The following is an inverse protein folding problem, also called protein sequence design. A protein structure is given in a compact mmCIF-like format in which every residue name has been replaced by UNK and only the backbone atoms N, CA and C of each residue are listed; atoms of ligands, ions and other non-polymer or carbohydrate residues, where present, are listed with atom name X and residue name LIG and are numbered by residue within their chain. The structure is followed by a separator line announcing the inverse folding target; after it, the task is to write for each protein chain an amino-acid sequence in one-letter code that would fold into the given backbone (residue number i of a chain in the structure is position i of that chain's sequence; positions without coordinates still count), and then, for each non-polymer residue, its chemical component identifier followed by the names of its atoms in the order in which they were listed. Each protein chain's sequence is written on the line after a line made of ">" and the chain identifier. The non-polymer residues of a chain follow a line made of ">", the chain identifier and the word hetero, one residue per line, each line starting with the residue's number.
data_IF_948750790783
#
_entry.id   IF_948750790783
#
_cell.length_a   1.000
_cell.length_b   1.000
_cell.length_c   1.000
_cell.angle_alpha   90.00
_cell.angle_beta   90.00
_cell.angle_gamma   90.00
#
_symmetry.space_group_name_H-M   'P 1'
#
loop_
_entity.id
_entity.type
_entity.pdbx_description
1 polymer ?
#
# COMPACT_ATOMS: atom_id res chain seq x y z
N UNK A 1 -3.13 25.40 10.01
CA UNK A 1 -1.92 24.15 9.64
C UNK A 1 -2.50 24.24 8.52
N UNK A 2 -1.15 23.62 8.12
CA UNK A 2 -0.85 22.79 6.43
C UNK A 2 -1.18 21.64 6.38
N UNK A 3 -2.29 20.87 5.74
CA UNK A 3 -2.43 19.64 5.91
C UNK A 3 -1.42 18.91 5.15
N UNK A 4 -0.99 17.54 5.14
CA UNK A 4 -0.38 16.85 4.25
C UNK A 4 -1.03 15.79 3.48
N UNK A 5 -0.20 15.60 2.49
CA UNK A 5 -0.71 14.32 1.44
C UNK A 5 0.69 13.04 1.82
N UNK A 6 0.17 12.05 2.42
CA UNK A 6 1.84 11.18 2.58
C UNK A 6 1.62 9.95 1.90
N UNK A 7 2.40 9.25 1.16
CA UNK A 7 2.62 8.17 0.68
C UNK A 7 3.13 7.40 1.39
N UNK A 8 2.65 6.13 1.89
CA UNK A 8 3.93 4.95 2.56
C UNK A 8 4.04 3.78 1.64
N UNK A 9 4.85 3.77 1.05
CA UNK A 9 5.30 2.20 -0.06
C UNK A 9 5.97 1.13 0.61
N UNK A 10 5.23 0.40 0.40
CA UNK A 10 5.68 -1.39 1.20
C UNK A 10 6.23 -2.02 0.11
N UNK A 11 7.06 -3.33 0.30
CA UNK A 11 6.81 -4.03 -0.58
C UNK A 11 5.80 -5.20 -0.74
N UNK A 12 4.58 -4.99 0.59
CA UNK A 12 4.23 -6.00 0.73
C UNK A 12 2.95 -5.64 1.60
N UNK A 13 1.37 -6.28 1.42
CA UNK A 13 0.59 -5.62 2.43
C UNK A 13 0.79 -5.60 3.68
N UNK A 14 0.83 -5.01 4.71
CA UNK A 14 1.28 -4.99 6.04
C UNK A 14 2.67 -4.15 6.08
N UNK A 15 2.89 -3.85 5.89
CA UNK A 15 4.85 -2.79 5.52
C UNK A 15 4.37 -1.50 6.17
N UNK A 16 3.66 -0.77 5.32
CA UNK A 16 3.60 0.60 5.42
C UNK A 16 2.56 0.27 6.61
N UNK A 17 1.74 0.43 6.53
CA UNK A 17 0.62 0.03 7.91
C UNK A 17 1.54 -0.29 9.23
N UNK A 18 2.57 -1.51 9.46
CA UNK A 18 2.93 -1.63 10.40
C UNK A 18 3.91 -0.11 10.66
N UNK A 19 4.73 0.17 9.67
CA UNK A 19 6.13 0.96 9.82
C UNK A 19 5.65 2.79 10.04
N UNK A 20 4.46 2.60 9.41
CA UNK A 20 4.08 4.17 9.11
C UNK A 20 2.92 4.17 9.69
N UNK A 21 2.50 3.57 10.18
CA UNK A 21 0.78 3.95 10.72
C UNK A 21 0.63 4.61 11.67
N UNK A 22 1.34 5.23 12.43
CA UNK A 22 1.09 6.35 13.46
C UNK A 22 0.72 7.65 12.45
N UNK A 23 2.10 7.84 11.46
CA UNK A 23 2.79 8.88 10.45
C UNK A 23 1.00 8.74 9.90
N UNK A 24 0.44 7.81 9.22
CA UNK A 24 -0.98 8.14 8.66
C UNK A 24 -2.35 8.41 8.81
N UNK A 25 -1.54 7.38 10.43
CA UNK A 25 -3.25 7.95 11.22
C UNK A 25 -3.24 9.69 11.70
N UNK A 26 -1.97 9.94 12.17
CA UNK A 26 -1.84 11.56 12.56
C UNK A 26 -2.12 12.53 10.99
N UNK A 27 -1.97 12.27 10.28
CA UNK A 27 -2.04 12.78 8.88
C UNK A 27 -3.63 13.06 8.67
N UNK A 28 -4.51 11.52 8.88
CA UNK A 28 -5.67 11.78 9.07
C UNK A 28 -6.47 12.77 9.54
N UNK A 29 -6.17 12.51 10.99
CA UNK A 29 -6.31 13.19 11.84
C UNK A 29 -6.47 14.44 11.39
N UNK A 30 -5.51 15.29 10.92
CA UNK A 30 -4.96 16.73 11.16
C UNK A 30 -5.71 17.14 9.33
N UNK A 31 -6.42 16.16 9.13
CA UNK A 31 -6.95 16.49 7.61
C UNK A 31 -6.34 16.08 6.69
N UNK A 32 -5.41 15.59 6.39
CA UNK A 32 -4.50 15.43 5.19
C UNK A 32 -4.99 14.20 4.79
N UNK A 33 -4.20 14.01 3.57
CA UNK A 33 -4.76 12.48 3.14
C UNK A 33 -3.68 11.22 3.33
N UNK A 34 -3.98 10.31 3.76
CA UNK A 34 -2.84 9.11 3.97
C UNK A 34 -3.04 8.27 2.58
N UNK A 35 -2.29 7.55 2.13
CA UNK A 35 -2.31 6.80 1.01
C UNK A 35 -0.98 5.44 1.49
N UNK A 36 -1.55 4.65 0.79
CA UNK A 36 -0.65 2.97 1.29
C UNK A 36 -0.62 2.55 -0.23
N UNK A 37 0.82 2.43 -0.65
CA UNK A 37 1.13 1.68 -1.84
C UNK A 37 1.73 0.29 -1.53
N UNK A 38 1.58 -1.11 -1.41
CA UNK A 38 1.93 -2.16 -1.88
C UNK A 38 2.32 -2.42 -3.29
N UNK A 39 3.76 -3.22 -3.46
CA UNK A 39 4.51 -3.48 -4.76
C UNK A 39 3.32 -4.99 -4.82
N UNK A 40 3.43 -5.78 -3.77
CA UNK A 40 2.58 -6.89 -3.76
C UNK A 40 1.58 -7.25 -2.68
N UNK A 41 0.99 -7.89 -3.03
CA UNK A 41 0.10 -8.45 -1.56
C UNK A 41 1.17 -9.34 -0.87
N UNK A 42 1.95 -9.70 -1.24
CA UNK A 42 2.34 -10.61 0.26
C UNK A 42 2.37 -12.12 0.29
N UNK A 43 1.64 -12.77 -1.06
CA UNK A 43 1.00 -13.72 -1.07
C UNK A 43 1.65 -15.28 -0.46
N UNK A 44 3.11 -15.27 -0.98
CA UNK A 44 4.39 -16.33 -0.40
C UNK A 44 4.18 -16.09 1.13
N UNK A 45 3.43 -15.69 1.90
CA UNK A 45 3.03 -15.59 3.45
C UNK A 45 1.63 -16.13 3.78
N UNK A 46 1.18 -17.02 2.46
CA UNK A 46 0.00 -17.43 2.90
C UNK A 46 0.09 -18.98 3.53
N UNK A 47 -0.60 -19.52 4.31
CA UNK A 47 -0.43 -20.79 5.86
C UNK A 47 -0.22 -21.87 4.29
N UNK A 48 0.18 -22.94 4.65
CA UNK A 48 0.55 -24.37 3.90
C UNK A 48 -1.00 -25.01 3.62
N UNK A 49 -1.02 -24.73 2.44
CA UNK A 49 -2.17 -25.53 1.77
C UNK A 49 -3.44 -24.48 1.74
N UNK A 50 -3.20 -23.18 1.39
CA UNK A 50 -4.21 -21.88 1.35
C UNK A 50 -4.17 -21.80 -0.19
N UNK A 51 -5.65 -21.20 -0.13
CA UNK A 51 -5.78 -20.75 -1.71
C UNK A 51 -4.93 -19.37 -2.09
N UNK A 52 -4.13 -19.48 -2.63
CA UNK A 52 -3.13 -18.18 -2.77
C UNK A 52 -4.09 -17.09 -3.21
N UNK A 53 -4.87 -17.74 -4.49
CA UNK A 53 -5.91 -16.59 -4.86
C UNK A 53 -6.77 -15.62 -4.03
N UNK A 54 -6.86 -16.45 -3.18
CA UNK A 54 -8.18 -16.33 -2.47
C UNK A 54 -7.54 -15.58 -0.91
N UNK A 55 -6.38 -15.96 -0.71
CA UNK A 55 -5.20 -15.19 0.79
C UNK A 55 -5.31 -14.13 -0.20
N UNK A 56 -4.70 -13.54 -1.49
CA UNK A 56 -4.38 -12.27 -2.01
C UNK A 56 -5.57 -11.65 -2.16
N UNK A 57 -6.49 -12.05 -2.17
CA UNK A 57 -7.62 -10.93 -2.49
C UNK A 57 -8.14 -10.35 -1.24
N UNK A 58 -7.86 -11.57 0.29
CA UNK A 58 -7.80 -11.08 1.17
C UNK A 58 -7.42 -10.44 1.70
N UNK A 59 -6.11 -10.18 1.47
CA UNK A 59 -4.56 -9.24 1.86
C UNK A 59 -5.42 -7.65 1.13
N UNK A 60 -5.84 -8.00 -0.28
CA UNK A 60 -6.33 -6.61 -0.83
C UNK A 60 -7.37 -5.91 0.09
N UNK A 61 -8.44 -7.00 0.74
CA UNK A 61 -9.40 -6.33 1.13
C UNK A 61 -8.87 -5.79 2.71
N UNK A 62 -8.40 -6.03 3.23
CA UNK A 62 -7.54 -5.64 4.68
C UNK A 62 -7.00 -4.54 4.31
N UNK A 63 -5.96 -4.37 3.19
CA UNK A 63 -5.22 -3.22 2.69
C UNK A 63 -6.34 -1.58 2.35
N UNK A 64 -7.26 -2.48 1.65
CA UNK A 64 -8.59 -1.37 1.63
C UNK A 64 -9.45 -1.11 2.69
N UNK A 65 -9.73 -1.40 3.63
CA UNK A 65 -10.25 -1.96 4.95
C UNK A 65 -9.63 -0.49 5.93
N UNK A 66 -8.42 -0.89 6.08
CA UNK A 66 -6.98 0.46 6.47
C UNK A 66 -7.56 1.63 6.30
N UNK A 67 -7.37 1.41 4.65
CA UNK A 67 -7.45 3.16 4.08
C UNK A 67 -8.66 3.86 4.48
N UNK A 68 -9.67 2.73 4.20
CA UNK A 68 -11.47 3.47 4.83
C UNK A 68 -11.45 4.15 5.86
N UNK A 69 -10.44 3.09 7.13
CA UNK A 69 -10.27 3.94 8.61
C UNK A 69 -10.16 5.08 8.48
N UNK A 70 -8.87 5.60 7.66
CA UNK A 70 -8.09 6.72 7.23
C UNK A 70 -8.93 7.61 6.18
N UNK A 71 -9.92 7.41 5.84
CA UNK A 71 -10.56 8.23 4.81
C UNK A 71 -9.50 8.60 3.91
N UNK A 72 -8.75 7.55 3.43
CA UNK A 72 -7.31 7.47 2.62
C UNK A 72 -7.86 6.31 1.22
N UNK A 73 -6.68 6.06 0.60
CA UNK A 73 -6.33 5.33 -0.34
C UNK A 73 -5.58 4.17 0.09
N UNK A 74 -5.25 2.88 -0.73
CA UNK A 74 -4.61 2.00 -1.01
C UNK A 74 -4.71 1.43 -2.43
N UNK A 75 -2.93 1.49 -3.12
CA UNK A 75 -2.57 1.04 -3.85
C UNK A 75 -1.92 -0.33 -3.76
N UNK A 76 -2.49 -1.01 -4.77
CA UNK A 76 -1.54 -2.80 -4.71
C UNK A 76 -1.37 -2.82 -6.10
N UNK A 77 -0.32 -2.94 -6.40
CA UNK A 77 0.85 -3.83 -7.94
C UNK A 77 0.22 -5.04 -7.89
N UNK A 78 -0.12 -5.41 -9.34
CA UNK A 78 -0.33 -6.40 -9.44
C UNK A 78 0.93 -7.80 -9.93
N UNK A 79 1.92 -7.20 -9.16
CA UNK A 79 3.48 -8.21 -9.67
C UNK A 79 3.14 -9.47 -8.21
N UNK A 80 3.32 -10.43 -8.62
CA UNK A 80 3.46 -11.56 -7.82
C UNK A 80 4.26 -11.51 -6.77
N UNK A 81 4.14 -12.09 -5.51
CA UNK A 81 4.94 -11.76 -4.53
C UNK A 81 6.53 -13.06 -4.70
N UNK A 82 7.27 -12.33 -4.60
CA UNK A 82 8.68 -12.86 -5.41
C UNK A 82 9.02 -12.79 -6.23
N UNK A 83 7.86 -12.46 -7.46
CA UNK A 83 8.72 -12.63 -9.01
C UNK A 83 8.21 -10.66 -9.42
N UNK A 84 8.39 -9.86 -8.68
CA UNK A 84 8.13 -8.79 -9.15
C UNK A 84 9.56 -8.57 -10.11
N UNK A 85 9.61 -7.70 -11.42
CA UNK A 85 10.44 -7.87 -12.13
C UNK A 85 11.19 -6.63 -11.44
N UNK A 86 13.00 -6.28 -11.36
CA UNK A 86 13.30 -5.47 -10.97
C UNK A 86 13.78 -4.69 -11.72
N UNK A 87 13.58 -4.04 -13.19
CA UNK A 87 13.57 -3.14 -14.00
C UNK A 87 13.09 -1.68 -13.58
N UNK A 88 12.56 -1.41 -15.17
CA UNK A 88 12.22 -0.01 -15.16
C UNK A 88 10.58 0.05 -14.72
N UNK A 89 10.05 -1.27 -15.46
CA UNK A 89 8.35 -1.17 -15.19
C UNK A 89 7.90 -0.88 -13.96
N UNK A 90 8.63 -1.88 -12.91
CA UNK A 90 8.48 -1.62 -11.53
C UNK A 90 8.47 -0.11 -11.19
N UNK A 91 9.43 0.67 -12.22
CA UNK A 91 10.06 2.29 -11.28
C UNK A 91 9.20 2.99 -12.23
N UNK A 92 8.57 2.93 -13.05
CA UNK A 92 7.41 3.75 -13.82
C UNK A 92 6.00 3.41 -13.56
N UNK A 93 5.60 2.32 -12.71
CA UNK A 93 4.25 2.00 -12.02
C UNK A 93 4.58 2.85 -10.46
N UNK A 94 5.55 2.93 -9.84
CA UNK A 94 5.73 3.54 -8.68
C UNK A 94 5.40 4.99 -9.06
N UNK A 95 6.13 5.39 -10.20
CA UNK A 95 6.55 6.90 -10.40
C UNK A 95 5.19 7.41 -10.86
N UNK A 96 4.33 6.58 -11.80
CA UNK A 96 2.53 6.97 -12.21
C UNK A 96 2.07 7.24 -10.65
N UNK A 97 2.12 6.44 -9.95
CA UNK A 97 1.22 6.56 -8.69
C UNK A 97 1.59 7.86 -7.71
N UNK A 98 3.07 8.08 -7.51
CA UNK A 98 3.46 9.13 -7.06
C UNK A 98 3.00 10.67 -7.84
N UNK A 99 2.67 10.44 -9.24
CA UNK A 99 2.52 11.42 -9.44
C UNK A 99 1.00 12.23 -9.44
N UNK A 100 -0.17 10.73 -9.82
CA UNK A 100 -1.11 10.45 -9.62
C UNK A 100 -1.45 11.56 -7.80
N UNK A 101 -0.44 11.09 -6.66
CA UNK A 101 -1.02 11.17 -5.13
C UNK A 101 -0.42 12.69 -4.99
N UNK A 102 0.74 12.80 -5.62
CA UNK A 102 1.58 13.98 -5.56
C UNK A 102 1.67 14.56 -3.93
N UNK A 103 1.98 13.76 -3.30
CA UNK A 103 2.51 13.40 -1.58
C UNK A 103 3.82 14.61 -2.00
N UNK A 104 3.60 14.98 -0.22
CA UNK A 104 4.55 15.87 0.00
C UNK A 104 5.54 15.57 1.00
N UNK A 105 5.08 14.10 1.85
CA UNK A 105 5.33 13.30 2.54
C UNK A 105 5.68 11.70 2.20
#
# INVERSE_FOLDING_TARGET
>A
MKTHTVLAIGAHIGDAELTAGALLASCAVHGGKAVTLALTAGEKGAPAGADIAEYRRGKIAEAEAFARELGGQAYVLPYEDGLRPGNDEVRFAVCDIIREVKPDI
#
